data_IF_008563227188
#
_entry.id   IF_008563227188
#
_cell.length_a   1.000
_cell.length_b   1.000
_cell.length_c   1.000
_cell.angle_alpha   90.00
_cell.angle_beta   90.00
_cell.angle_gamma   90.00
#
_symmetry.space_group_name_H-M   'P 1'
#
loop_
_entity.id
_entity.type
_entity.pdbx_description
1 polymer ?
#
# COMPACT_ATOMS: atom_id res chain seq x y z
N UNK A 1 -24.16 -20.88 31.43
CA UNK A 1 -24.01 -21.94 30.21
C UNK A 1 -24.38 -21.24 29.20
N UNK A 2 -23.72 -20.67 28.10
CA UNK A 2 -24.25 -19.94 26.86
C UNK A 2 -24.51 -20.72 25.17
N UNK A 3 -23.64 -22.42 25.62
CA UNK A 3 -24.41 -23.13 24.85
C UNK A 3 -25.54 -23.54 25.13
N UNK A 4 -26.15 -24.08 26.06
CA UNK A 4 -27.69 -24.31 26.41
C UNK A 4 -28.85 -23.46 25.38
N UNK A 5 -28.20 -22.58 25.06
CA UNK A 5 -29.14 -21.65 24.41
C UNK A 5 -29.11 -21.66 22.67
N UNK A 6 -28.26 -22.36 22.66
CA UNK A 6 -27.81 -22.76 20.86
C UNK A 6 -28.71 -23.99 20.62
N UNK A 7 -28.49 -25.02 21.70
CA UNK A 7 -29.29 -26.69 22.08
C UNK A 7 -30.52 -26.23 21.89
N UNK A 8 -31.15 -25.41 22.90
CA UNK A 8 -32.57 -25.32 23.54
C UNK A 8 -33.02 -24.73 22.45
N UNK A 9 -32.72 -23.37 21.51
CA UNK A 9 -33.15 -22.65 20.16
C UNK A 9 -32.34 -23.40 19.05
N UNK A 10 -32.49 -24.62 18.46
CA UNK A 10 -32.01 -25.05 17.18
C UNK A 10 -32.10 -24.26 16.18
N UNK A 11 -33.41 -23.29 16.09
CA UNK A 11 -33.50 -22.59 14.78
C UNK A 11 -32.86 -21.35 15.14
N UNK A 12 -31.99 -20.73 15.90
CA UNK A 12 -31.60 -19.59 16.63
C UNK A 12 -30.18 -20.10 15.68
N UNK A 13 -29.81 -21.02 15.83
CA UNK A 13 -28.39 -21.50 15.97
C UNK A 13 -27.94 -21.77 14.45
N UNK A 14 -29.17 -22.45 13.98
CA UNK A 14 -29.45 -22.53 12.33
C UNK A 14 -29.05 -20.82 11.71
N UNK A 15 -30.24 -20.03 12.06
CA UNK A 15 -30.01 -18.48 11.20
C UNK A 15 -28.55 -17.71 11.46
N UNK A 16 -28.16 -17.83 12.80
CA UNK A 16 -26.75 -17.06 12.97
C UNK A 16 -25.94 -18.35 12.13
N UNK A 17 -25.45 -18.95 11.62
CA UNK A 17 -25.00 -19.93 11.04
C UNK A 17 -24.97 -19.80 9.44
N UNK A 18 -25.96 -19.21 9.12
CA UNK A 18 -26.65 -18.57 7.61
C UNK A 18 -25.87 -17.73 7.91
N UNK A 19 -26.69 -16.74 8.59
CA UNK A 19 -25.46 -15.35 8.34
C UNK A 19 -24.26 -15.07 8.74
N UNK A 20 -23.32 -16.08 8.85
CA UNK A 20 -22.24 -16.48 8.95
C UNK A 20 -21.53 -16.37 7.42
N UNK A 21 -22.12 -17.69 7.31
CA UNK A 21 -22.14 -18.23 5.76
C UNK A 21 -22.18 -17.52 4.87
N UNK A 22 -23.19 -16.48 4.80
CA UNK A 22 -23.70 -15.58 3.71
C UNK A 22 -22.79 -14.22 3.65
N UNK A 23 -22.50 -13.95 4.71
CA UNK A 23 -21.50 -12.57 5.25
C UNK A 23 -20.31 -13.18 4.73
N UNK A 24 -19.53 -13.96 4.72
CA UNK A 24 -18.92 -14.71 4.44
C UNK A 24 -17.89 -15.08 2.98
N UNK A 25 -19.10 -15.47 2.30
CA UNK A 25 -19.35 -15.19 1.00
C UNK A 25 -19.48 -14.09 0.10
N UNK A 26 -19.92 -12.96 0.56
CA UNK A 26 -19.87 -11.82 0.18
C UNK A 26 -18.59 -11.45 0.29
N UNK A 27 -17.93 -11.38 1.41
CA UNK A 27 -16.34 -11.04 1.53
C UNK A 27 -15.60 -11.14 0.94
N UNK A 28 -15.44 -12.58 0.43
CA UNK A 28 -14.76 -13.24 -0.72
C UNK A 28 -14.73 -12.85 -1.83
N UNK A 29 -16.41 -12.36 -2.47
CA UNK A 29 -15.90 -11.61 -3.60
C UNK A 29 -15.58 -10.25 -3.85
N UNK A 30 -15.44 -9.61 -2.33
CA UNK A 30 -14.86 -8.21 -2.47
C UNK A 30 -13.08 -7.99 -1.51
N UNK A 31 -13.05 -9.16 -1.74
CA UNK A 31 -11.06 -9.19 -1.05
C UNK A 31 -10.44 -9.10 -2.02
N UNK A 32 -9.49 -7.79 -2.41
CA UNK A 32 -8.84 -8.13 -3.25
C UNK A 32 -7.76 -9.12 -3.04
N UNK A 33 -7.57 -9.84 -4.34
CA UNK A 33 -6.25 -10.91 -4.59
C UNK A 33 -5.18 -10.05 -5.07
N UNK A 34 -4.28 -10.20 -4.31
CA UNK A 34 -3.11 -10.03 -4.60
C UNK A 34 -2.18 -10.97 -4.58
N UNK A 35 -1.08 -11.04 -5.39
CA UNK A 35 -0.44 -12.45 -5.49
C UNK A 35 1.43 -12.35 -4.27
N UNK A 36 1.03 -10.88 -3.91
CA UNK A 36 2.42 -10.72 -2.83
C UNK A 36 1.30 -9.30 -2.35
N UNK A 37 1.65 -9.24 -1.03
CA UNK A 37 1.28 -8.26 -0.27
C UNK A 37 2.06 -6.80 -0.77
N UNK A 38 1.81 -5.82 -0.30
CA UNK A 38 2.39 -4.41 -1.07
C UNK A 38 3.56 -4.42 -0.18
N UNK A 39 4.78 -5.21 -0.14
CA UNK A 39 6.13 -5.18 0.04
C UNK A 39 7.24 -4.51 -0.78
N UNK A 40 6.93 -3.60 -1.44
CA UNK A 40 7.54 -2.52 -2.33
C UNK A 40 7.39 -0.84 -1.87
N UNK A 41 8.49 -0.62 -1.69
CA UNK A 41 8.42 0.87 -1.18
C UNK A 41 7.47 1.71 -1.89
N UNK A 42 6.77 2.30 -1.70
CA UNK A 42 6.10 3.30 -2.70
C UNK A 42 7.05 4.28 -3.00
N UNK A 43 7.10 4.41 -4.28
CA UNK A 43 8.41 5.18 -5.45
C UNK A 43 7.93 6.27 -5.79
N UNK A 44 8.76 7.76 -5.23
CA UNK A 44 8.35 8.60 -6.10
C UNK A 44 9.37 9.10 -7.39
N UNK A 45 8.88 8.91 -8.40
CA UNK A 45 10.00 9.55 -10.19
C UNK A 45 9.58 11.01 -9.82
N UNK A 46 11.26 12.07 -9.95
CA UNK A 46 11.31 13.45 -10.03
C UNK A 46 12.22 12.84 -11.38
N UNK A 47 11.30 13.92 -12.67
CA UNK A 47 12.69 13.73 -14.00
C UNK A 47 12.30 15.19 -14.11
N UNK A 48 13.71 15.66 -14.48
CA UNK A 48 14.00 17.22 -14.96
C UNK A 48 14.56 17.14 -16.35
N UNK A 49 14.57 18.25 -16.93
CA UNK A 49 15.39 18.18 -18.52
C UNK A 49 16.17 19.30 -18.46
N UNK A 50 17.57 19.33 -18.49
CA UNK A 50 18.01 20.41 -18.67
C UNK A 50 19.12 20.63 -19.93
N UNK A 51 18.88 20.73 -21.19
CA UNK A 51 19.36 20.77 -22.53
C UNK A 51 20.59 21.35 -22.67
N UNK A 52 21.70 21.07 -22.93
CA UNK A 52 22.82 21.58 -23.10
C UNK A 52 23.62 21.80 -22.23
N UNK A 53 23.53 20.95 -20.88
CA UNK A 53 24.55 21.18 -19.92
C UNK A 53 25.21 19.97 -19.97
N UNK A 54 26.41 19.83 -19.29
CA UNK A 54 27.51 18.39 -18.70
C UNK A 54 26.81 17.85 -17.55
N UNK A 55 26.73 16.88 -17.22
CA UNK A 55 26.24 15.99 -16.54
C UNK A 55 26.67 16.39 -15.37
N UNK A 56 27.84 16.78 -14.96
CA UNK A 56 28.63 17.28 -13.99
C UNK A 56 27.86 18.99 -13.01
N UNK A 57 26.87 19.50 -14.59
CA UNK A 57 26.44 20.84 -14.09
C UNK A 57 25.25 20.72 -13.59
N UNK A 58 24.61 19.69 -14.55
CA UNK A 58 23.16 19.23 -13.91
C UNK A 58 22.94 18.44 -12.39
N UNK A 59 23.71 17.66 -12.25
CA UNK A 59 23.95 17.37 -10.69
C UNK A 59 24.14 18.35 -9.77
N UNK A 60 25.01 19.65 -10.36
CA UNK A 60 25.36 20.66 -8.96
C UNK A 60 23.96 21.63 -9.29
N UNK A 61 23.31 22.18 -10.35
CA UNK A 61 22.79 22.95 -9.83
C UNK A 61 21.21 22.33 -10.20
N UNK A 62 20.83 20.96 -10.27
CA UNK A 62 19.17 20.47 -10.72
C UNK A 62 19.11 19.14 -9.61
N UNK A 63 20.25 18.32 -9.37
CA UNK A 63 19.97 17.33 -8.50
C UNK A 63 20.21 17.63 -7.36
N UNK A 64 20.95 18.51 -7.07
CA UNK A 64 21.14 18.94 -5.73
C UNK A 64 20.33 19.58 -5.44
N UNK A 65 20.04 20.31 -5.42
CA UNK A 65 18.48 21.54 -5.17
C UNK A 65 17.60 20.86 -5.16
N UNK A 66 16.80 19.25 -5.73
CA UNK A 66 15.77 19.08 -5.53
C UNK A 66 16.31 17.75 -4.44
N UNK A 67 17.28 17.40 -4.53
CA UNK A 67 17.80 16.00 -3.56
C UNK A 67 17.16 17.65 -1.98
N UNK A 68 18.00 18.54 -1.41
CA UNK A 68 17.68 19.51 -0.44
C UNK A 68 16.45 19.54 -0.37
N UNK A 69 15.64 19.89 -1.09
CA UNK A 69 14.43 19.84 -0.98
C UNK A 69 13.58 18.75 -0.71
N UNK A 70 13.35 17.32 -1.23
CA UNK A 70 13.14 16.38 -0.91
C UNK A 70 13.69 15.41 0.29
N UNK A 71 15.15 16.29 0.95
CA UNK A 71 15.48 15.89 2.38
C UNK A 71 14.57 16.04 3.28
N UNK A 72 14.17 15.12 3.94
CA UNK A 72 13.12 14.71 5.02
C UNK A 72 11.72 14.70 5.10
N UNK A 73 11.31 14.42 3.70
CA UNK A 73 10.62 13.77 3.37
C UNK A 73 9.77 12.40 4.60
N UNK A 74 8.32 12.29 4.87
CA UNK A 74 8.26 11.19 6.14
C UNK A 74 8.17 9.89 5.28
N UNK A 75 8.77 8.76 6.07
CA UNK A 75 9.04 7.66 5.77
C UNK A 75 10.03 7.37 4.55
N UNK A 76 10.33 8.41 3.70
CA UNK A 76 11.63 7.78 3.18
C UNK A 76 12.85 6.94 3.66
N UNK A 77 13.31 6.24 2.57
CA UNK A 77 14.31 4.89 2.81
C UNK A 77 15.33 5.46 2.43
N UNK A 78 15.21 5.87 0.82
CA UNK A 78 16.95 5.75 -0.02
C UNK A 78 16.21 6.92 -0.96
N UNK A 79 16.83 7.74 -1.19
CA UNK A 79 17.20 8.53 -2.91
C UNK A 79 18.15 8.48 -3.43
N UNK A 80 17.67 8.03 -5.11
CA UNK A 80 18.79 7.99 -6.03
C UNK A 80 18.86 8.99 -7.24
N UNK A 81 19.50 9.98 -7.05
CA UNK A 81 19.18 10.43 -8.55
C UNK A 81 20.62 9.98 -9.23
N UNK A 82 20.16 10.25 -10.57
CA UNK A 82 20.92 9.75 -11.82
C UNK A 82 20.88 11.04 -12.89
N UNK A 83 22.12 11.39 -13.14
CA UNK A 83 22.21 12.48 -14.17
C UNK A 83 23.06 11.88 -15.45
N UNK A 84 22.07 12.32 -16.77
CA UNK A 84 22.64 11.63 -18.03
C UNK A 84 22.84 12.51 -18.88
#
# INVERSE_FOLDING_TARGET
MISSVFVDRPRLAIVIAIVITLAGLLALLRIPVAQFPDIVPPQVSVNANYPGASAAVIEATVAQIIESAVNGVENMIYMRSNSA
#
